data_IF_227953914449
#
_entry.id   IF_227953914449
#
_cell.length_a   1.000
_cell.length_b   1.000
_cell.length_c   1.000
_cell.angle_alpha   90.00
_cell.angle_beta   90.00
_cell.angle_gamma   90.00
#
_symmetry.space_group_name_H-M   'P 1'
#
loop_
_entity.id
_entity.type
_entity.pdbx_description
1 polymer ?
#
# COMPACT_ATOMS: atom_id res chain seq x y z
N UNK A 1 30.32 16.46 24.52
CA UNK A 1 29.29 17.31 22.84
C UNK A 1 27.99 16.16 22.98
N UNK A 2 27.41 16.54 23.35
CA UNK A 2 25.91 15.51 23.19
C UNK A 2 25.79 15.72 21.78
N UNK A 3 25.58 15.37 20.60
CA UNK A 3 25.04 14.99 19.09
C UNK A 3 23.39 14.76 19.04
N UNK A 4 22.99 16.32 19.30
CA UNK A 4 21.80 16.25 19.31
C UNK A 4 21.01 15.28 18.08
N UNK A 5 20.17 14.34 17.96
CA UNK A 5 19.53 13.22 17.50
C UNK A 5 17.93 14.27 16.67
N UNK A 6 18.79 14.78 15.15
CA UNK A 6 17.61 14.95 14.47
C UNK A 6 16.07 14.64 14.18
N UNK A 7 15.26 15.19 14.57
CA UNK A 7 13.85 13.97 14.75
C UNK A 7 13.64 14.14 12.85
N UNK A 8 13.66 12.60 13.19
CA UNK A 8 13.51 12.14 11.24
C UNK A 8 11.77 12.01 11.30
N UNK A 9 11.66 13.13 10.62
CA UNK A 9 10.34 13.80 9.84
C UNK A 9 10.32 12.39 8.89
N UNK A 10 9.58 11.16 8.88
CA UNK A 10 10.14 10.35 8.01
C UNK A 10 9.02 10.77 6.85
N UNK A 11 10.01 11.30 5.78
CA UNK A 11 9.12 11.41 4.42
C UNK A 11 8.35 10.13 3.65
N UNK A 12 6.85 10.08 3.18
CA UNK A 12 6.20 9.37 2.69
C UNK A 12 7.39 8.50 1.78
N UNK A 13 6.88 7.17 2.10
CA UNK A 13 7.91 6.30 0.99
C UNK A 13 7.89 6.24 0.08
N UNK A 14 8.64 6.22 -1.15
CA UNK A 14 8.56 6.79 -2.51
C UNK A 14 8.63 5.43 -3.12
N UNK A 15 7.97 4.81 -4.44
CA UNK A 15 8.03 3.06 -4.98
C UNK A 15 9.75 3.61 -5.35
N UNK A 16 10.07 2.22 -4.99
CA UNK A 16 11.10 1.21 -5.16
C UNK A 16 11.33 1.14 -6.67
N UNK A 17 11.75 1.43 -7.30
CA UNK A 17 11.60 0.88 -8.97
C UNK A 17 12.27 -0.73 -8.85
N UNK A 18 13.32 -0.62 -8.11
CA UNK A 18 14.25 -1.91 -7.65
C UNK A 18 13.14 -3.39 -7.01
N UNK A 19 12.36 -2.84 -6.24
CA UNK A 19 11.42 -3.98 -5.38
C UNK A 19 9.75 -4.31 -6.89
N UNK A 20 9.72 -3.60 -7.68
CA UNK A 20 8.78 -3.32 -8.99
C UNK A 20 7.87 -2.55 -7.94
N UNK A 21 7.61 -1.78 -7.25
CA UNK A 21 6.97 -1.03 -6.76
C UNK A 21 5.98 -0.42 -7.57
N UNK A 22 4.81 -0.48 -7.76
CA UNK A 22 3.56 0.31 -8.62
C UNK A 22 2.46 0.12 -7.49
N UNK A 23 2.28 1.59 -7.83
CA UNK A 23 0.82 2.00 -6.88
C UNK A 23 -0.31 1.99 -7.29
N UNK A 24 -1.10 1.56 -6.93
CA UNK A 24 -2.71 1.77 -7.47
C UNK A 24 -2.89 3.06 -6.98
N UNK A 25 -3.26 4.27 -7.75
CA UNK A 25 -4.03 5.71 -7.63
C UNK A 25 -5.34 6.25 -8.13
N UNK A 26 -5.55 5.44 -8.73
CA UNK A 26 -7.25 5.59 -9.53
C UNK A 26 -8.09 4.78 -8.33
N UNK A 27 -9.33 4.90 -7.72
CA UNK A 27 -10.02 4.56 -7.20
C UNK A 27 -11.05 3.63 -8.03
N UNK A 28 -11.46 3.99 -9.08
CA UNK A 28 -12.37 3.64 -10.14
C UNK A 28 -11.64 2.05 -10.27
N UNK A 29 -10.59 1.59 -10.64
CA UNK A 29 -9.64 0.52 -10.97
C UNK A 29 -9.60 -0.48 -9.56
N UNK A 30 -9.47 0.39 -8.32
CA UNK A 30 -9.26 -0.41 -6.84
C UNK A 30 -10.89 -1.09 -7.28
N UNK A 31 -12.35 -0.25 -7.33
CA UNK A 31 -13.53 -0.99 -7.07
C UNK A 31 -13.64 -1.86 -8.08
N UNK A 32 -13.52 -1.88 -9.46
CA UNK A 32 -13.20 -2.59 -10.48
C UNK A 32 -12.50 -4.29 -10.15
N UNK A 33 -11.28 -4.05 -9.37
CA UNK A 33 -10.78 -5.50 -8.73
C UNK A 33 -11.85 -5.68 -7.68
N UNK A 34 -12.18 -5.20 -6.46
CA UNK A 34 -12.81 -6.13 -5.56
C UNK A 34 -14.17 -6.19 -6.33
N UNK A 35 -14.69 -6.03 -7.22
CA UNK A 35 -15.98 -6.05 -7.34
C UNK A 35 -15.93 -7.64 -8.57
N UNK A 36 -14.76 -7.63 -9.24
CA UNK A 36 -14.21 -8.40 -9.90
C UNK A 36 -13.51 -9.71 -8.71
N UNK A 37 -13.45 -9.65 -7.51
CA UNK A 37 -12.45 -10.69 -6.65
C UNK A 37 -14.05 -10.74 -5.85
N UNK A 38 -14.88 -10.03 -5.52
CA UNK A 38 -16.86 -10.24 -5.31
C UNK A 38 -15.93 -11.04 -3.47
N UNK A 39 -15.51 -10.90 -2.67
CA UNK A 39 -15.42 -10.99 -1.93
C UNK A 39 -16.53 -11.43 -0.63
N UNK A 40 -16.63 -12.23 0.13
CA UNK A 40 -17.67 -12.88 0.81
C UNK A 40 -17.40 -12.75 2.04
N UNK A 41 -18.29 -12.58 3.45
CA UNK A 41 -18.25 -12.20 4.83
C UNK A 41 -17.25 -12.92 5.55
N UNK A 42 -17.16 -14.56 4.64
CA UNK A 42 -16.60 -15.93 5.81
C UNK A 42 -15.40 -16.11 5.04
N UNK A 43 -14.78 -15.38 3.67
CA UNK A 43 -13.89 -15.95 3.07
C UNK A 43 -12.68 -15.10 3.80
N UNK A 44 -11.32 -16.04 3.85
CA UNK A 44 -9.72 -15.21 4.14
C UNK A 44 -9.55 -15.12 2.85
N UNK A 45 -8.86 -13.57 3.16
CA UNK A 45 -8.23 -12.98 2.17
C UNK A 45 -6.81 -12.93 2.13
N UNK A 46 -5.90 -12.93 1.36
CA UNK A 46 -4.09 -12.66 1.44
C UNK A 46 -3.98 -11.68 0.39
N UNK A 47 -3.77 -10.54 0.97
CA UNK A 47 -3.01 -9.35 -0.61
C UNK A 47 -1.34 -9.62 -0.22
N UNK A 48 -1.08 -10.04 -1.47
CA UNK A 48 0.66 -9.67 -1.67
C UNK A 48 0.69 -8.47 -2.03
N UNK A 49 1.87 -8.01 -1.51
CA UNK A 49 2.69 -6.78 -1.94
C UNK A 49 1.47 -5.47 -2.16
N UNK A 50 0.75 -5.64 -0.72
CA UNK A 50 0.21 -4.57 -0.52
C UNK A 50 0.58 -3.05 -0.44
N UNK A 51 1.60 -2.99 -0.58
CA UNK A 51 2.26 -1.41 -0.87
C UNK A 51 1.64 -0.60 0.17
N UNK A 52 1.07 0.34 -0.08
CA UNK A 52 0.63 1.52 0.48
C UNK A 52 -0.97 0.67 1.56
N UNK A 53 -1.69 -0.16 0.54
CA UNK A 53 -2.78 -0.52 1.21
C UNK A 53 -3.96 -0.28 -0.03
N UNK A 54 -3.94 -0.20 -0.64
CA UNK A 54 -4.99 0.67 -1.77
C UNK A 54 -6.12 -0.23 -1.85
N UNK A 55 -6.43 -1.48 -1.24
CA UNK A 55 -7.23 -2.33 -1.38
C UNK A 55 -8.00 -2.05 0.07
N UNK A 56 -7.01 -2.65 0.85
CA UNK A 56 -7.30 -2.98 2.17
C UNK A 56 -7.51 -1.80 3.21
N UNK A 57 -7.41 -0.69 3.00
CA UNK A 57 -8.15 0.85 3.57
C UNK A 57 -9.29 0.59 3.01
#
# INVERSE_FOLDING_TARGET
MSRKKANKISRPAFAKKSLGQNFLVDRNYIDKIITALHPRSNETIVEIGAGRGAITK
#
